data_IF_413361846800
#
_entry.id   IF_413361846800
#
_cell.length_a   1.000
_cell.length_b   1.000
_cell.length_c   1.000
_cell.angle_alpha   90.00
_cell.angle_beta   90.00
_cell.angle_gamma   90.00
#
_symmetry.space_group_name_H-M   'P 1'
#
loop_
_entity.id
_entity.type
_entity.pdbx_description
1 polymer ?
#
# COMPACT_ATOMS: atom_id res chain seq x y z
N UNK A 1 -14.03 8.79 -17.14
CA UNK A 1 -14.06 7.29 -17.08
C UNK A 1 -14.05 7.32 -15.48
N UNK A 2 -14.89 6.73 -14.86
CA UNK A 2 -14.81 5.98 -13.07
C UNK A 2 -14.00 4.50 -13.38
N UNK A 3 -12.74 5.40 -12.43
CA UNK A 3 -12.13 3.59 -11.73
C UNK A 3 -12.11 3.72 -10.39
N UNK A 4 -12.09 2.56 -10.03
CA UNK A 4 -11.93 1.72 -8.64
C UNK A 4 -10.38 1.50 -8.50
N UNK A 5 -9.49 1.34 -7.32
CA UNK A 5 -8.63 1.16 -6.81
C UNK A 5 -8.11 0.92 -5.52
N UNK A 6 -7.19 0.15 -5.26
CA UNK A 6 -6.82 0.07 -3.84
C UNK A 6 -5.81 0.90 -3.49
N UNK A 7 -5.91 1.25 -2.20
CA UNK A 7 -5.00 2.45 -1.94
C UNK A 7 -3.85 1.50 -1.74
N UNK A 8 -2.51 2.52 -1.86
CA UNK A 8 -1.46 1.80 -2.45
C UNK A 8 -0.02 2.78 -1.41
N UNK A 9 0.54 2.45 -0.72
CA UNK A 9 1.81 3.49 0.14
C UNK A 9 2.52 3.86 -1.20
N UNK A 10 2.96 3.26 -2.19
CA UNK A 10 4.13 3.96 -3.31
C UNK A 10 3.32 3.06 -4.51
N UNK A 11 2.26 4.42 -5.32
CA UNK A 11 1.82 3.61 -6.96
C UNK A 11 2.84 3.21 -7.76
N UNK A 12 1.85 2.11 -8.43
CA UNK A 12 3.07 1.77 -9.91
C UNK A 12 2.34 3.08 -10.62
N UNK A 13 3.50 2.93 -12.17
CA UNK A 13 3.05 4.13 -13.26
C UNK A 13 1.70 3.31 -13.68
N UNK A 14 1.69 2.25 -13.65
CA UNK A 14 0.28 1.79 -14.15
C UNK A 14 -1.22 2.31 -13.44
N UNK A 15 -0.72 2.78 -11.99
CA UNK A 15 -1.98 3.02 -10.54
C UNK A 15 -1.44 4.49 -11.46
N UNK A 16 -0.87 5.41 -11.60
CA UNK A 16 -0.47 6.39 -11.67
C UNK A 16 -1.35 7.05 -13.15
N UNK A 17 -1.08 5.51 -13.87
CA UNK A 17 -1.95 6.16 -15.29
C UNK A 17 -2.99 5.96 -14.99
N UNK A 18 -3.78 5.31 -14.59
CA UNK A 18 -5.10 4.93 -14.56
C UNK A 18 -5.75 6.26 -14.00
N UNK A 19 -5.46 6.64 -12.90
CA UNK A 19 -5.43 8.10 -12.26
C UNK A 19 -5.37 9.35 -13.02
N UNK A 20 -4.64 9.23 -13.60
CA UNK A 20 -4.59 10.49 -14.32
C UNK A 20 -5.49 10.43 -15.99
N UNK A 21 -5.58 9.35 -15.92
CA UNK A 21 -7.37 8.80 -17.49
C UNK A 21 -8.28 8.92 -16.81
N UNK A 22 -8.81 9.40 -15.52
CA UNK A 22 -9.94 8.81 -15.08
C UNK A 22 -11.17 10.25 -14.68
N UNK A 23 -11.50 10.78 -15.04
CA UNK A 23 -12.50 11.31 -14.15
C UNK A 23 -13.17 11.36 -12.82
N UNK A 24 -13.20 10.26 -12.46
CA UNK A 24 -13.82 10.15 -11.24
C UNK A 24 -12.97 8.62 -10.87
N UNK A 25 -12.23 8.86 -9.19
CA UNK A 25 -11.45 7.90 -8.59
C UNK A 25 -12.41 7.61 -7.83
N UNK A 26 -12.07 5.95 -6.86
CA UNK A 26 -12.90 6.04 -6.20
C UNK A 26 -11.69 4.74 -5.30
N UNK A 27 -11.22 5.17 -4.14
CA UNK A 27 -10.80 4.22 -3.78
C UNK A 27 -11.46 3.15 -2.57
N UNK A 28 -11.52 1.60 -3.00
CA UNK A 28 -11.89 0.55 -1.99
C UNK A 28 -11.52 0.03 -0.87
N UNK A 29 -12.17 0.50 -0.14
CA UNK A 29 -11.90 0.89 1.63
C UNK A 29 -12.22 -0.42 2.27
N UNK A 30 -13.15 -1.10 1.86
CA UNK A 30 -13.79 -1.98 2.44
C UNK A 30 -13.78 -3.46 2.22
N UNK A 31 -12.80 -3.52 1.40
CA UNK A 31 -12.14 -4.83 1.69
C UNK A 31 -11.11 -5.50 2.88
N UNK A 32 -10.70 -6.75 2.45
CA UNK A 32 -9.74 -7.22 3.59
C UNK A 32 -8.47 -6.93 3.37
N UNK A 33 -8.06 -6.60 4.54
CA UNK A 33 -6.28 -6.52 4.31
C UNK A 33 -5.52 -7.50 3.79
N UNK A 34 -4.90 -7.26 2.21
CA UNK A 34 -3.72 -8.39 1.78
C UNK A 34 -2.34 -8.19 1.81
N UNK A 35 -2.10 -9.22 3.11
CA UNK A 35 -0.14 -9.23 3.35
C UNK A 35 0.30 -9.25 2.02
N UNK A 36 1.39 -8.53 1.98
CA UNK A 36 2.82 -8.78 0.93
C UNK A 36 2.32 -7.86 -0.64
N UNK A 37 1.60 -7.00 -0.63
CA UNK A 37 0.71 -6.73 -1.50
C UNK A 37 1.76 -4.97 -1.66
N UNK A 38 1.15 -4.45 -2.50
CA UNK A 38 1.74 -2.75 -3.18
C UNK A 38 0.77 -1.70 -1.80
N UNK A 39 -0.06 -2.60 -1.23
CA UNK A 39 -0.80 -1.49 -0.27
C UNK A 39 0.58 -1.17 0.97
N UNK A 40 1.42 -1.73 1.69
CA UNK A 40 2.03 -1.33 2.34
C UNK A 40 3.53 -1.98 1.92
N UNK A 41 3.92 -2.24 0.71
CA UNK A 41 5.02 -2.64 0.16
C UNK A 41 5.45 -1.61 -1.38
N UNK A 42 6.45 -1.38 -1.76
CA UNK A 42 7.37 -0.58 -2.37
C UNK A 42 8.77 -1.44 -3.00
N UNK A 43 8.81 -1.47 -4.09
CA UNK A 43 10.37 -2.22 -4.64
C UNK A 43 11.18 -0.65 -5.06
N UNK A 44 12.32 -0.39 -4.96
CA UNK A 44 12.76 0.81 -5.34
C UNK A 44 14.46 0.15 -6.09
N UNK A 45 15.09 0.81 -6.62
CA UNK A 45 16.55 0.39 -7.35
C UNK A 45 17.10 1.37 -6.08
N UNK A 46 18.29 0.39 -5.43
CA UNK A 46 19.30 1.29 -4.65
C UNK A 46 20.40 0.56 -5.16
N UNK A 47 21.73 1.61 -4.85
CA UNK A 47 23.29 1.24 -4.93
C UNK A 47 23.59 -0.66 -4.79
N UNK A 48 22.25 -1.02 -4.42
CA UNK A 48 22.67 -2.27 -3.86
C UNK A 48 21.34 -3.37 -4.44
N UNK A 49 21.13 -2.99 -5.31
CA UNK A 49 19.90 -3.89 -6.33
C UNK A 49 18.62 -3.31 -6.00
N UNK A 50 17.82 -4.12 -6.30
CA UNK A 50 16.19 -3.70 -6.00
C UNK A 50 15.89 -4.00 -4.55
N UNK A 51 15.98 -2.74 -3.88
CA UNK A 51 15.51 -2.49 -2.34
C UNK A 51 13.84 -2.85 -2.07
N UNK A 52 13.03 -3.65 -0.84
CA UNK A 52 11.90 -3.91 -0.55
C UNK A 52 12.08 -2.64 0.43
N UNK A 53 11.24 -1.55 0.16
CA UNK A 53 10.37 -0.56 1.28
C UNK A 53 9.07 -1.46 1.92
N UNK A 54 8.60 -1.40 2.95
CA UNK A 54 7.82 -2.21 3.41
C UNK A 54 7.18 -1.55 4.87
N UNK A 55 6.29 -0.48 4.80
CA UNK A 55 5.38 -0.73 6.06
C UNK A 55 5.29 -1.28 6.79
N UNK A 56 5.24 -1.45 8.24
CA UNK A 56 5.00 -2.42 8.89
C UNK A 56 3.55 -2.24 9.67
N UNK A 57 2.77 -2.70 9.63
CA UNK A 57 1.74 -2.99 10.12
C UNK A 57 1.48 -3.58 11.61
N UNK A 58 0.62 -3.08 11.83
CA UNK A 58 0.07 -4.03 13.94
C UNK A 58 -0.20 -5.20 13.19
N UNK A 59 0.21 -6.10 14.01
CA UNK A 59 -0.74 -7.58 13.94
C UNK A 59 -2.38 -7.83 14.52
N UNK A 60 -2.97 -7.81 13.63
CA UNK A 60 -4.37 -8.35 14.42
C UNK A 60 -4.51 -10.15 14.37
N UNK A 61 -5.05 -10.51 15.33
CA UNK A 61 -5.52 -11.64 15.69
C UNK A 61 -7.20 -12.34 14.31
N UNK A 62 -7.54 -11.33 14.01
CA UNK A 62 -8.38 -11.18 13.10
C UNK A 62 -8.00 -11.52 11.71
N UNK A 63 -8.71 -12.78 11.04
CA UNK A 63 -8.64 -13.55 9.95
C UNK A 63 -8.54 -12.84 8.77
N UNK A 64 -9.23 -11.74 9.17
CA UNK A 64 -10.24 -10.97 7.74
C UNK A 64 -10.47 -9.58 8.48
N UNK A 65 -8.94 -8.91 8.83
CA UNK A 65 -9.37 -7.77 8.96
C UNK A 65 -9.24 -6.44 7.69
N UNK A 66 -10.46 -5.23 8.15
CA UNK A 66 -10.73 -4.49 6.89
C UNK A 66 -9.15 -3.83 7.18
N UNK A 67 -9.36 -3.41 5.86
CA UNK A 67 -8.34 -2.58 5.22
C UNK A 67 -8.22 -0.55 5.52
N UNK A 68 -9.59 -0.77 5.92
CA UNK A 68 -9.77 0.58 6.65
C UNK A 68 -9.76 0.36 8.37
N UNK A 69 -9.20 -0.58 9.02
CA UNK A 69 -8.80 -0.70 10.40
C UNK A 69 -7.78 -0.95 10.79
N UNK A 70 -6.78 -1.31 9.44
CA UNK A 70 -5.11 -1.57 9.62
C UNK A 70 -4.40 -0.49 10.01
N UNK A 71 -3.44 -0.25 11.10
CA UNK A 71 -2.99 0.51 11.49
C UNK A 71 -1.54 0.17 11.77
N UNK A 72 -0.80 1.18 10.92
CA UNK A 72 1.13 1.02 11.11
C UNK A 72 1.75 1.28 12.50
N UNK A 73 2.45 0.33 12.39
CA UNK A 73 3.47 -0.15 13.38
C UNK A 73 4.41 1.02 13.57
N UNK A 74 4.51 1.64 14.51
CA UNK A 74 5.31 2.62 14.84
C UNK A 74 6.35 2.77 16.05
N UNK A 75 5.95 1.84 16.76
CA UNK A 75 7.11 1.29 17.89
C UNK A 75 8.82 0.85 17.50
N UNK A 76 8.94 1.22 16.16
CA UNK A 76 10.13 1.23 15.70
C UNK A 76 10.43 1.78 14.45
N UNK A 77 11.55 2.41 14.28
CA UNK A 77 12.06 3.39 13.17
C UNK A 77 11.91 3.11 11.95
N UNK A 78 10.94 2.54 11.53
CA UNK A 78 11.15 2.06 9.51
C UNK A 78 11.20 3.07 8.70
N UNK A 79 10.93 4.16 9.35
CA UNK A 79 11.25 5.56 8.51
C UNK A 79 12.67 5.70 8.04
N UNK A 80 13.48 5.53 8.94
CA UNK A 80 14.94 5.88 9.05
C UNK A 80 15.41 4.82 8.07
N UNK A 81 15.24 4.09 7.03
CA UNK A 81 15.27 2.57 6.66
C UNK A 81 14.33 3.01 5.09
N UNK A 82 13.47 3.67 5.00
CA UNK A 82 12.68 4.35 3.91
C UNK A 82 13.56 5.87 3.28
#
# INVERSE_FOLDING_TARGET
>A
MNSLLLPTYFPSISHFAVMAQSENITFEMEDNFQKQTNRNRTYIYSPNGIQLLNIPVKHSKELHQKTKEVRIENEFDWRKQH
#
